data_IF_203273525393
#
_entry.id   IF_203273525393
#
_cell.length_a   1.000
_cell.length_b   1.000
_cell.length_c   1.000
_cell.angle_alpha   90.00
_cell.angle_beta   90.00
_cell.angle_gamma   90.00
#
_symmetry.space_group_name_H-M   'P 1'
#
loop_
_entity.id
_entity.type
_entity.pdbx_description
1 polymer ?
#
# COMPACT_ATOMS: atom_id res chain seq x y z
N UNK A 1 5.11 1.29 -10.11
CA UNK A 1 6.45 0.69 -11.03
C UNK A 1 6.88 -0.11 -10.79
N UNK A 2 7.91 0.41 -9.49
CA UNK A 2 8.47 -0.56 -8.72
C UNK A 2 7.88 -1.59 -8.26
N UNK A 3 6.96 -1.66 -7.77
CA UNK A 3 6.63 -2.82 -6.48
C UNK A 3 5.68 -4.03 -7.47
N UNK A 4 5.15 -3.22 -8.67
CA UNK A 4 4.22 -4.36 -9.22
C UNK A 4 5.16 -4.63 -10.55
N UNK A 5 5.82 -3.75 -11.56
CA UNK A 5 6.54 -4.64 -12.61
C UNK A 5 7.94 -5.17 -12.32
N UNK A 6 7.91 -4.73 -11.20
CA UNK A 6 9.50 -5.01 -10.61
C UNK A 6 9.43 -6.36 -9.70
N UNK A 7 8.86 -5.71 -8.12
CA UNK A 7 9.17 -6.51 -7.39
C UNK A 7 8.14 -7.95 -7.45
N UNK A 8 6.38 -7.36 -7.22
CA UNK A 8 5.61 -8.93 -7.24
C UNK A 8 5.86 -9.76 -8.38
N UNK A 9 6.10 -9.01 -10.31
CA UNK A 9 6.33 -10.17 -10.72
C UNK A 9 7.64 -11.43 -10.04
N UNK A 10 8.74 -10.33 -10.00
CA UNK A 10 9.98 -11.34 -9.42
C UNK A 10 9.18 -12.25 -8.38
N UNK A 11 9.06 -11.81 -7.26
CA UNK A 11 8.15 -12.76 -6.05
C UNK A 11 7.23 -13.87 -7.05
N UNK A 12 6.49 -13.57 -7.50
CA UNK A 12 5.60 -14.47 -7.72
C UNK A 12 5.65 -15.35 -9.15
N UNK A 13 7.14 -15.10 -9.76
CA UNK A 13 8.02 -16.08 -10.59
C UNK A 13 8.39 -17.25 -9.40
N UNK A 14 9.30 -16.62 -8.19
CA UNK A 14 9.77 -17.48 -7.01
C UNK A 14 8.63 -18.03 -6.24
N UNK A 15 7.52 -17.64 -5.80
CA UNK A 15 6.74 -18.27 -4.78
C UNK A 15 5.84 -18.23 -5.12
N UNK A 16 5.21 -18.34 -6.22
CA UNK A 16 3.91 -18.49 -6.69
C UNK A 16 2.94 -17.39 -7.30
N UNK A 17 1.58 -16.76 -7.55
CA UNK A 17 0.95 -15.71 -7.51
C UNK A 17 0.26 -15.36 -6.24
N UNK A 18 0.04 -16.21 -5.25
CA UNK A 18 -0.62 -15.51 -3.78
C UNK A 18 0.71 -15.06 -2.98
N UNK A 19 1.03 -15.66 -3.11
CA UNK A 19 2.61 -15.53 -1.96
C UNK A 19 3.39 -13.99 -2.49
N UNK A 20 3.29 -14.46 -3.54
CA UNK A 20 4.47 -12.89 -4.74
C UNK A 20 3.54 -11.64 -4.47
N UNK A 21 1.67 -11.72 -4.52
CA UNK A 21 1.07 -10.86 -3.91
C UNK A 21 1.15 -10.54 -2.77
N UNK A 22 0.51 -11.40 -1.79
CA UNK A 22 0.69 -11.34 -0.27
C UNK A 22 1.95 -10.38 0.08
N UNK A 23 3.19 -10.91 0.07
CA UNK A 23 4.85 -10.51 -0.18
C UNK A 23 5.12 -8.95 0.12
N UNK A 24 4.58 -9.12 -1.59
CA UNK A 24 4.90 -7.24 -2.09
C UNK A 24 3.69 -6.55 -1.45
N UNK A 25 2.46 -6.76 -1.02
CA UNK A 25 1.57 -6.04 -0.32
C UNK A 25 1.92 -5.77 0.98
N UNK A 26 2.24 -6.59 2.26
CA UNK A 26 3.20 -6.52 2.81
C UNK A 26 4.25 -5.42 2.97
N UNK A 27 5.54 -5.71 2.00
CA UNK A 27 6.76 -4.69 1.82
C UNK A 27 6.32 -3.42 1.50
N UNK A 28 5.02 -2.95 0.61
CA UNK A 28 4.55 -1.99 0.13
C UNK A 28 4.14 -1.01 1.60
N UNK A 29 3.27 -1.98 2.43
CA UNK A 29 2.71 -1.21 3.43
C UNK A 29 3.49 -0.89 4.64
N UNK A 30 4.48 -1.49 4.92
CA UNK A 30 5.37 -1.45 5.53
C UNK A 30 6.65 -0.34 5.98
N UNK A 31 6.57 0.20 3.91
CA UNK A 31 7.15 1.06 3.84
C UNK A 31 6.97 2.43 3.84
N UNK A 32 5.20 2.78 4.20
CA UNK A 32 4.78 3.35 3.51
C UNK A 32 4.76 4.04 5.44
N UNK A 33 4.90 3.36 6.52
CA UNK A 33 5.12 3.37 7.71
C UNK A 33 6.22 3.98 8.84
N UNK A 34 7.41 4.42 7.58
CA UNK A 34 8.55 4.16 7.87
C UNK A 34 8.24 5.84 9.04
N UNK A 35 7.93 6.52 8.67
CA UNK A 35 7.68 7.80 9.20
C UNK A 35 7.04 7.39 10.86
N UNK A 36 6.23 6.45 10.97
CA UNK A 36 5.72 6.19 12.49
C UNK A 36 7.08 5.66 13.24
N UNK A 37 8.40 4.79 12.81
CA UNK A 37 9.07 4.01 13.60
C UNK A 37 9.69 5.42 14.24
N UNK A 38 9.95 6.39 13.89
CA UNK A 38 10.38 7.53 14.86
C UNK A 38 9.73 8.27 15.74
N UNK A 39 8.53 7.44 16.31
CA UNK A 39 7.76 7.84 17.19
C UNK A 39 8.13 6.63 18.17
N UNK A 40 8.42 5.31 17.61
CA UNK A 40 8.53 4.30 18.50
C UNK A 40 8.86 3.91 20.13
N UNK A 41 10.17 4.75 19.90
CA UNK A 41 11.08 4.67 21.17
C UNK A 41 10.65 6.30 22.13
N UNK A 42 9.63 6.88 21.89
CA UNK A 42 9.19 7.86 22.57
C UNK A 42 7.39 7.18 23.18
N UNK A 43 6.95 6.97 22.38
CA UNK A 43 5.47 6.32 22.87
C UNK A 43 5.36 4.93 22.23
N UNK A 44 5.79 3.68 23.12
CA UNK A 44 4.90 2.31 22.29
C UNK A 44 3.37 2.33 22.32
N UNK A 45 2.40 3.08 22.83
CA UNK A 45 1.04 2.94 22.87
C UNK A 45 0.53 3.46 21.55
N UNK A 46 1.14 4.63 20.85
CA UNK A 46 0.76 5.78 20.31
C UNK A 46 1.39 5.28 18.65
N UNK A 47 2.70 4.37 18.90
CA UNK A 47 3.12 3.90 17.93
C UNK A 47 1.83 2.68 17.40
N UNK A 48 1.64 2.22 17.99
CA UNK A 48 0.41 0.74 18.15
C UNK A 48 -0.57 0.65 17.70
N UNK A 49 -1.01 2.07 18.05
CA UNK A 49 -2.38 2.82 17.61
C UNK A 49 -2.24 3.53 15.81
N UNK A 50 -1.29 3.84 16.22
CA UNK A 50 -0.78 4.49 14.40
C UNK A 50 -0.47 3.81 13.74
N UNK A 51 -0.01 1.99 13.77
CA UNK A 51 0.72 1.43 13.31
C UNK A 51 -0.66 0.22 12.30
N UNK A 52 -1.80 0.29 13.16
CA UNK A 52 -3.29 -0.39 13.13
C UNK A 52 -3.53 0.30 12.46
N UNK A 53 -4.07 1.54 12.61
CA UNK A 53 -4.90 2.45 11.41
C UNK A 53 -4.47 2.44 10.66
N UNK A 54 -2.79 2.85 10.30
CA UNK A 54 -1.76 3.09 9.07
C UNK A 54 -2.04 1.73 8.42
N UNK A 55 -1.85 0.74 9.12
CA UNK A 55 -1.38 -0.30 7.83
C UNK A 55 -2.55 -1.18 7.06
N UNK A 56 -3.38 -1.18 7.80
CA UNK A 56 -4.13 -1.46 6.99
C UNK A 56 -4.94 -0.97 5.77
N UNK A 57 -4.89 0.25 5.45
CA UNK A 57 -5.02 0.90 4.43
C UNK A 57 -4.23 0.42 3.89
N UNK A 58 -3.35 0.88 3.94
CA UNK A 58 -1.90 0.60 3.32
C UNK A 58 -2.34 -0.64 2.46
N UNK A 59 -2.28 -1.44 3.15
CA UNK A 59 -2.19 -3.26 2.82
C UNK A 59 -2.95 -3.58 2.08
N UNK A 60 -4.40 -2.79 2.57
CA UNK A 60 -5.36 -3.11 1.31
C UNK A 60 -5.54 -2.65 0.14
N UNK A 61 -5.02 -1.39 -0.26
CA UNK A 61 -4.65 -0.90 -1.58
C UNK A 61 -3.84 -1.24 -2.18
N UNK A 62 -2.90 -1.75 -1.35
CA UNK A 62 -1.77 -2.53 -2.27
C UNK A 62 -2.12 -4.03 -2.48
N UNK A 63 -3.03 -4.81 -1.88
CA UNK A 63 -3.06 -6.27 -2.17
C UNK A 63 -4.43 -6.02 -3.21
N UNK A 64 -5.44 -4.95 -3.02
CA UNK A 64 -5.97 -4.53 -3.99
C UNK A 64 -5.59 -4.08 -5.76
N UNK A 65 -4.59 -3.81 -5.09
CA UNK A 65 -3.74 -3.23 -6.94
C UNK A 65 -2.70 -4.38 -7.50
N UNK A 66 -2.33 -5.17 -6.56
CA UNK A 66 -1.64 -6.55 -6.58
C UNK A 66 -2.68 -7.43 -7.35
N UNK A 67 -3.82 -7.93 -7.09
CA UNK A 67 -4.65 -8.35 -7.65
C UNK A 67 -5.13 -7.96 -9.49
N UNK A 68 -5.34 -6.66 -9.20
CA UNK A 68 -5.79 -5.47 -10.36
C UNK A 68 -4.30 -5.98 -11.01
N UNK A 69 -3.67 -6.07 -11.16
CA UNK A 69 -2.41 -6.21 -11.99
C UNK A 69 -2.29 -7.76 -12.54
N UNK A 70 -2.56 -7.98 -11.96
CA UNK A 70 -2.57 -10.11 -11.60
C UNK A 70 -4.23 -10.19 -13.13
N UNK A 71 -5.01 -9.57 -12.43
CA UNK A 71 -6.46 -10.03 -13.35
C UNK A 71 -6.22 -8.82 -14.37
N UNK A 72 -5.58 -8.20 -14.74
CA UNK A 72 -5.46 -7.12 -16.26
C UNK A 72 -4.48 -7.68 -16.76
N UNK A 73 -3.83 -8.78 -16.65
CA UNK A 73 -2.64 -9.67 -17.53
C UNK A 73 -1.25 -8.76 -17.67
N UNK A 74 -0.63 -8.45 -16.11
CA UNK A 74 0.38 -7.65 -16.00
C UNK A 74 -0.03 -5.84 -16.65
N UNK A 75 -0.78 -5.36 -17.04
CA UNK A 75 -1.02 -3.98 -17.49
C UNK A 75 -0.99 -3.03 -16.47
N UNK A 76 0.41 -2.86 -15.93
CA UNK A 76 0.99 -1.45 -15.59
C UNK A 76 -0.31 -0.13 -15.45
N UNK A 77 -0.34 -0.11 -16.57
CA UNK A 77 -1.49 1.29 -16.86
C UNK A 77 -2.86 1.09 -15.60
N UNK A 78 -3.19 0.11 -15.77
CA UNK A 78 -4.41 0.05 -15.27
C UNK A 78 -4.19 0.45 -13.80
N UNK A 79 -2.88 -0.45 -13.11
CA UNK A 79 -2.79 -0.48 -11.92
C UNK A 79 -2.41 1.06 -11.56
N UNK A 80 -1.23 1.83 -12.40
CA UNK A 80 -1.14 3.21 -12.51
C UNK A 80 -2.11 4.53 -12.18
N UNK A 81 -3.45 4.34 -12.71
CA UNK A 81 -4.55 5.22 -12.80
C UNK A 81 -5.64 4.72 -11.39
N UNK A 82 -5.76 3.68 -11.21
CA UNK A 82 -5.98 3.40 -9.96
C UNK A 82 -5.41 3.42 -8.87
N UNK A 83 -4.01 3.66 -8.32
CA UNK A 83 -3.35 3.99 -7.64
C UNK A 83 -3.19 5.87 -7.95
N UNK A 84 -2.99 6.44 -8.96
CA UNK A 84 -3.53 7.93 -8.92
C UNK A 84 -5.12 8.41 -8.58
N UNK A 85 -6.18 7.65 -8.68
CA UNK A 85 -7.67 8.08 -8.46
C UNK A 85 -7.15 7.43 -6.95
N UNK A 86 -7.00 6.69 -6.34
CA UNK A 86 -6.91 6.55 -5.17
C UNK A 86 -6.06 7.67 -4.55
N UNK A 87 -5.00 8.32 -4.46
CA UNK A 87 -4.31 9.23 -3.94
C UNK A 87 -5.27 10.77 -4.34
N UNK A 88 -5.83 10.67 -5.34
CA UNK A 88 -6.64 12.15 -5.38
C UNK A 88 -7.62 12.02 -4.33
N UNK A 89 -8.81 10.63 -4.10
CA UNK A 89 -9.43 10.60 -3.53
C UNK A 89 -9.41 10.88 -1.49
N UNK A 90 -8.12 10.31 -1.58
CA UNK A 90 -7.59 10.34 -0.31
C UNK A 90 -7.14 11.76 0.15
N UNK A 91 -6.17 12.42 -0.65
CA UNK A 91 -6.40 14.14 -0.22
C UNK A 91 -7.17 14.78 -0.63
N UNK A 92 -8.70 14.42 -1.15
CA UNK A 92 -9.86 15.47 -1.37
C UNK A 92 -10.50 14.94 -0.05
N UNK A 93 -10.39 13.62 0.34
CA UNK A 93 -11.09 13.37 1.61
C UNK A 93 -10.78 13.81 3.07
N UNK A 94 -9.00 14.08 2.74
CA UNK A 94 -8.14 14.59 4.01
C UNK A 94 -8.96 15.64 3.71
N UNK A 95 -8.85 16.66 2.68
CA UNK A 95 -8.91 18.29 3.27
C UNK A 95 -10.21 18.53 3.24
N UNK A 96 -11.21 17.49 3.20
CA UNK A 96 -12.87 17.75 3.12
C UNK A 96 -13.40 17.92 4.67
N UNK A 97 -12.62 16.71 5.29
CA UNK A 97 -12.33 16.03 6.67
C UNK A 97 -12.11 17.24 7.88
N UNK A 98 -10.68 17.65 7.56
CA UNK A 98 -9.86 18.00 8.00
C UNK A 98 -9.15 19.54 7.59
N UNK A 99 -9.56 19.96 6.27
CA UNK A 99 -8.66 21.24 6.13
C UNK A 99 -10.33 22.33 6.30
N UNK A 100 -11.37 22.37 6.64
CA UNK A 100 -12.76 22.39 6.51
C UNK A 100 -12.82 23.43 8.31
N UNK A 101 -12.24 22.71 8.91
CA UNK A 101 -11.49 22.66 10.74
C UNK A 101 -10.41 24.23 10.71
#
# INVERSE_FOLDING_TARGET
>A
ILFRGFMQKGLVRSLGDRWGIIITAIIFSLIHLLGIFLVALESPDLFIILFLLSFTPYFAISLMLGWLYHWRNENLIAVMITHGVYDVLVIVMTYLLYGML
#
